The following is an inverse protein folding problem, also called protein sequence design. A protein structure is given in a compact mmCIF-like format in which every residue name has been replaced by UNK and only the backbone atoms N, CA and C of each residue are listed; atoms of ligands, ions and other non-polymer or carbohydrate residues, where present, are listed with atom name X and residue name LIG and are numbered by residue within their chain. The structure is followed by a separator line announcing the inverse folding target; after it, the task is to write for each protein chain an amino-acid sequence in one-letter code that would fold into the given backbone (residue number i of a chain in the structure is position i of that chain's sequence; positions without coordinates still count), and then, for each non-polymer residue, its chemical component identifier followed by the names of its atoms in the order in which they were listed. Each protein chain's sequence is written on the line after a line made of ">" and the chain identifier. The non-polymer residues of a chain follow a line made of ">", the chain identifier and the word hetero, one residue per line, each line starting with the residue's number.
data_IF_260198076019
#
_entry.id   IF_260198076019
#
_cell.length_a   1.000
_cell.length_b   1.000
_cell.length_c   1.000
_cell.angle_alpha   90.00
_cell.angle_beta   90.00
_cell.angle_gamma   90.00
#
_symmetry.space_group_name_H-M   'P 1'
#
loop_
_entity.id
_entity.type
_entity.pdbx_description
1 polymer ?
#
# COMPACT_ATOMS: atom_id res chain seq x y z
N UNK A 1 24.45 -42.38 26.70
CA UNK A 1 23.60 -43.08 25.89
C UNK A 1 22.28 -43.30 26.53
N UNK A 2 21.31 -41.97 26.34
CA UNK A 2 19.88 -42.08 26.82
C UNK A 2 19.19 -42.03 25.56
N UNK A 3 18.10 -43.06 25.57
CA UNK A 3 17.19 -43.38 24.66
C UNK A 3 16.07 -42.89 25.19
N UNK A 4 14.97 -42.40 24.36
CA UNK A 4 13.24 -42.38 24.66
C UNK A 4 12.96 -41.17 23.93
N UNK A 5 11.94 -41.07 23.14
CA UNK A 5 10.78 -41.82 22.94
C UNK A 5 10.06 -41.31 21.60
N UNK A 6 9.58 -41.43 20.41
CA UNK A 6 9.26 -41.40 19.49
C UNK A 6 7.60 -41.29 20.01
N UNK A 7 6.83 -40.09 20.17
CA UNK A 7 5.34 -40.89 20.13
C UNK A 7 4.65 -39.99 18.57
N UNK A 8 4.13 -41.23 17.83
CA UNK A 8 3.22 -41.11 17.50
C UNK A 8 1.86 -41.02 17.62
N UNK A 9 1.47 -39.74 17.76
CA UNK A 9 -0.06 -39.80 17.24
C UNK A 9 -0.85 -39.49 15.76
N UNK A 10 -1.31 -40.70 15.76
CA UNK A 10 -2.46 -40.56 14.89
C UNK A 10 -3.98 -40.17 15.41
N UNK A 11 -4.32 -39.21 14.42
CA UNK A 11 -5.86 -38.73 14.55
C UNK A 11 -6.64 -39.17 13.34
N UNK A 12 -7.43 -39.63 13.82
CA UNK A 12 -8.69 -40.54 12.85
C UNK A 12 -9.27 -39.69 12.30
N UNK A 13 -10.02 -39.89 10.79
CA UNK A 13 -10.78 -38.89 10.25
C UNK A 13 -12.34 -38.55 11.13
N UNK A 14 -13.21 -37.26 10.72
CA UNK A 14 -14.62 -37.43 10.44
C UNK A 14 -14.79 -36.94 9.73
N UNK A 15 -15.11 -37.29 8.31
CA UNK A 15 -15.90 -36.74 7.40
C UNK A 15 -17.59 -36.48 7.62
N UNK A 16 -17.56 -35.39 7.48
CA UNK A 16 -19.26 -35.29 7.46
C UNK A 16 -19.89 -34.70 6.41
N UNK A 17 -20.03 -34.86 4.98
CA UNK A 17 -21.04 -34.60 4.22
C UNK A 17 -22.24 -33.52 4.55
N UNK A 18 -22.24 -32.74 4.76
CA UNK A 18 -24.30 -31.91 5.06
C UNK A 18 -23.93 -31.09 3.54
N UNK A 19 -25.32 -31.96 2.96
CA UNK A 19 -25.24 -31.08 1.30
C UNK A 19 -27.04 -30.38 1.85
N UNK A 20 -26.89 -29.15 2.46
CA UNK A 20 -27.97 -28.61 1.37
C UNK A 20 -27.75 -27.52 0.35
N UNK A 21 -28.86 -28.04 -0.79
CA UNK A 21 -28.67 -27.38 -1.52
C UNK A 21 -30.05 -25.70 -1.34
N UNK A 22 -29.57 -24.76 -0.90
CA UNK A 22 -30.74 -23.69 -0.36
C UNK A 22 -30.64 -22.79 -2.26
N UNK A 23 -31.64 -23.13 -2.66
CA UNK A 23 -31.47 -21.92 -3.88
C UNK A 23 -31.96 -20.68 -3.35
N UNK A 24 -31.46 -19.41 -3.01
CA UNK A 24 -31.74 -18.45 -2.41
C UNK A 24 -31.92 -17.48 -3.52
N UNK A 25 -32.99 -17.23 -4.44
CA UNK A 25 -32.82 -15.91 -5.24
C UNK A 25 -31.76 -14.90 -5.20
N UNK A 26 -30.76 -14.65 -5.79
CA UNK A 26 -30.21 -13.39 -5.58
C UNK A 26 -30.63 -12.87 -6.25
N UNK A 27 -31.27 -11.71 -5.51
CA UNK A 27 -31.34 -10.49 -6.05
C UNK A 27 -30.23 -9.90 -6.08
N UNK A 28 -30.44 -9.17 -7.80
CA UNK A 28 -29.05 -8.70 -8.45
C UNK A 28 -29.10 -7.06 -7.53
N UNK A 29 -28.47 -7.02 -6.94
CA UNK A 29 -27.81 -5.65 -6.09
C UNK A 29 -27.82 -4.24 -7.00
N UNK A 30 -28.96 -4.14 -6.82
CA UNK A 30 -28.77 -2.48 -7.46
C UNK A 30 -27.52 -1.51 -7.40
N UNK A 31 -26.85 -1.88 -8.34
CA UNK A 31 -25.63 -0.64 -8.50
C UNK A 31 -25.71 0.70 -8.31
N UNK A 32 -25.81 0.79 -6.90
CA UNK A 32 -26.20 1.97 -6.43
C UNK A 32 -24.21 2.40 -5.97
N UNK A 33 -23.79 2.87 -6.94
CA UNK A 33 -23.03 3.56 -7.10
C UNK A 33 -22.81 4.60 -5.90
N UNK A 34 -22.39 4.29 -4.63
CA UNK A 34 -22.05 4.44 -3.48
C UNK A 34 -20.90 4.91 -3.89
N UNK A 35 -20.66 6.43 -4.88
CA UNK A 35 -19.45 7.38 -4.79
C UNK A 35 -18.77 7.60 -3.29
N UNK A 36 -18.24 6.75 -3.36
CA UNK A 36 -17.48 6.25 -1.57
C UNK A 36 -16.76 8.02 -1.79
N UNK A 37 -18.01 8.71 -0.55
CA UNK A 37 -17.29 10.20 -0.21
C UNK A 37 -16.51 9.67 -0.01
N UNK A 38 -15.32 10.57 -0.22
CA UNK A 38 -14.21 10.31 -0.32
C UNK A 38 -13.34 11.07 1.04
N UNK A 39 -13.36 10.15 2.24
CA UNK A 39 -13.69 10.80 3.17
C UNK A 39 -12.30 11.09 3.37
N UNK A 40 -12.32 12.31 4.39
CA UNK A 40 -10.93 12.72 4.59
C UNK A 40 -10.27 11.95 5.63
N UNK A 41 -9.40 10.75 4.67
CA UNK A 41 -8.63 10.07 6.74
C UNK A 41 -7.58 11.16 7.02
N UNK A 42 -7.85 12.09 8.30
CA UNK A 42 -6.88 12.82 8.67
C UNK A 42 -5.88 12.28 9.06
N UNK A 43 -4.59 12.90 9.26
CA UNK A 43 -3.43 12.24 9.75
C UNK A 43 -2.97 12.29 11.16
N UNK A 44 -2.91 11.26 11.64
CA UNK A 44 -2.57 11.15 12.97
C UNK A 44 -1.91 12.17 13.90
N UNK A 45 -2.51 12.75 14.59
CA UNK A 45 -1.12 14.17 15.68
C UNK A 45 -0.05 13.56 15.84
N UNK A 46 0.46 12.34 16.01
CA UNK A 46 1.95 12.13 16.15
C UNK A 46 3.13 11.84 15.03
N UNK A 47 1.88 12.33 13.51
CA UNK A 47 2.55 12.23 12.55
C UNK A 47 2.78 14.02 11.66
N UNK A 48 4.17 14.45 11.83
CA UNK A 48 4.25 16.25 11.24
C UNK A 48 4.92 15.40 9.95
N UNK A 49 3.92 16.34 9.20
CA UNK A 49 4.79 15.98 7.49
C UNK A 49 4.67 17.48 6.84
N UNK A 50 6.19 17.39 5.85
CA UNK A 50 6.30 18.81 5.67
C UNK A 50 5.72 19.01 4.70
N UNK A 51 5.12 20.81 4.41
CA UNK A 51 3.77 20.99 3.61
C UNK A 51 4.53 20.86 1.79
N UNK A 52 5.63 20.26 1.83
CA UNK A 52 5.69 19.50 0.37
C UNK A 52 5.40 18.54 0.27
N UNK A 53 5.55 17.53 1.65
CA UNK A 53 5.21 16.33 1.11
C UNK A 53 3.74 15.95 1.58
N UNK A 54 2.78 16.92 1.80
CA UNK A 54 1.46 16.68 2.36
C UNK A 54 0.55 16.18 1.25
N UNK A 55 0.55 16.85 -0.11
CA UNK A 55 -0.14 16.35 -1.60
C UNK A 55 -0.31 14.81 -1.45
N UNK A 56 1.60 14.13 -1.38
CA UNK A 56 1.32 12.91 -1.69
C UNK A 56 1.38 12.04 -0.61
N UNK A 57 1.33 12.44 0.82
CA UNK A 57 0.69 11.68 1.74
C UNK A 57 -0.53 11.43 1.96
N UNK A 58 -1.62 12.39 1.56
CA UNK A 58 -2.85 12.57 1.66
C UNK A 58 -3.43 11.67 0.38
N UNK A 59 -2.54 11.66 -1.03
CA UNK A 59 -2.70 10.73 -2.39
C UNK A 59 -2.46 9.05 -1.55
N UNK A 60 -1.47 8.80 -0.77
CA UNK A 60 -0.99 7.37 -0.21
C UNK A 60 -2.21 7.15 0.93
N UNK A 61 -2.82 7.69 1.70
CA UNK A 61 -3.79 7.86 2.99
C UNK A 61 -5.25 7.61 1.79
N UNK A 62 -5.47 7.97 0.61
CA UNK A 62 -6.25 7.59 -0.05
C UNK A 62 -6.56 6.41 -1.01
N UNK A 63 -5.47 6.18 -1.33
CA UNK A 63 -5.03 4.95 -2.50
C UNK A 63 -4.35 3.94 -1.83
N UNK A 64 -3.77 4.06 -1.19
CA UNK A 64 -2.90 2.56 -0.41
C UNK A 64 -3.56 2.33 0.80
N UNK A 65 -3.97 1.04 0.82
CA UNK A 65 -4.37 0.29 2.11
C UNK A 65 -3.12 -0.16 3.10
N UNK A 66 -2.11 -0.25 2.49
CA UNK A 66 -0.75 -0.59 3.24
C UNK A 66 -0.31 0.59 4.33
N UNK A 67 -0.55 2.07 3.67
CA UNK A 67 0.20 2.74 4.40
C UNK A 67 -1.02 3.11 5.00
N UNK A 68 -2.16 3.46 4.58
CA UNK A 68 -3.82 3.53 6.13
C UNK A 68 -3.18 2.67 7.02
N UNK A 69 -2.90 1.25 6.89
CA UNK A 69 -2.46 0.13 8.30
C UNK A 69 -1.34 0.99 9.03
N UNK A 70 -0.36 1.11 8.09
CA UNK A 70 0.65 1.80 8.85
C UNK A 70 0.40 3.44 9.46
N UNK A 71 -0.02 4.00 9.41
CA UNK A 71 -0.60 4.80 9.74
C UNK A 71 -0.92 4.90 11.07
N UNK A 72 -2.24 3.97 11.14
CA UNK A 72 -3.05 4.00 12.22
C UNK A 72 -2.14 2.97 13.10
N UNK A 73 -1.30 1.97 13.07
CA UNK A 73 -0.57 1.49 13.76
C UNK A 73 0.69 2.63 14.63
N UNK A 74 1.14 3.50 13.91
CA UNK A 74 1.79 4.28 14.55
C UNK A 74 1.08 5.45 15.13
N UNK A 75 -0.61 5.97 15.02
CA UNK A 75 -1.76 6.60 15.79
C UNK A 75 -1.80 5.72 17.27
N UNK A 76 -1.36 4.51 16.96
CA UNK A 76 -2.33 3.87 18.01
C UNK A 76 -1.04 3.57 19.49
N UNK A 77 0.40 4.09 18.53
CA UNK A 77 1.73 4.36 19.90
C UNK A 77 2.03 5.81 20.12
N UNK A 78 1.32 5.86 21.13
CA UNK A 78 1.81 7.62 21.64
C UNK A 78 2.90 8.07 22.05
N UNK A 79 4.03 6.78 22.59
CA UNK A 79 5.09 7.39 22.61
C UNK A 79 5.79 7.37 21.72
N UNK A 80 5.99 7.47 20.13
CA UNK A 80 6.08 7.37 18.97
C UNK A 80 6.01 9.20 18.52
N UNK A 81 6.45 9.70 17.96
CA UNK A 81 6.70 11.25 16.93
C UNK A 81 7.42 10.98 15.96
N UNK A 82 6.70 11.01 14.61
CA UNK A 82 7.26 11.02 13.61
C UNK A 82 7.21 11.89 12.83
N UNK A 83 8.18 12.78 12.29
CA UNK A 83 8.15 13.95 11.38
C UNK A 83 8.79 13.71 10.05
N UNK A 84 8.33 13.87 8.93
CA UNK A 84 8.29 14.12 7.66
C UNK A 84 8.88 14.67 6.88
N UNK A 85 9.71 15.05 6.53
CA UNK A 85 10.89 15.67 5.89
C UNK A 85 11.31 15.66 4.25
N UNK A 86 11.45 16.55 3.14
CA UNK A 86 11.99 16.53 1.82
C UNK A 86 13.21 16.97 1.79
N UNK A 87 14.54 16.36 1.77
CA UNK A 87 15.52 16.69 1.37
C UNK A 87 16.33 16.86 0.37
N UNK A 88 16.87 18.08 -0.73
CA UNK A 88 17.67 18.11 -1.39
C UNK A 88 18.98 17.01 -1.64
N UNK A 89 19.00 16.11 -2.62
CA UNK A 89 19.70 15.29 -3.05
C UNK A 89 21.29 15.74 -2.93
N UNK A 90 21.57 17.14 -2.53
CA UNK A 90 23.02 17.71 -2.48
C UNK A 90 23.99 16.75 -2.02
N UNK A 91 23.76 15.79 -1.05
CA UNK A 91 24.70 14.70 -0.32
C UNK A 91 24.13 14.07 -1.37
N UNK A 92 25.18 12.86 -1.31
CA UNK A 92 25.26 11.23 -2.22
C UNK A 92 24.20 10.59 -0.97
N UNK A 93 23.63 10.24 -1.14
CA UNK A 93 22.43 9.63 -0.34
C UNK A 93 22.47 8.28 -0.55
N UNK A 94 23.48 7.52 -0.29
CA UNK A 94 23.60 6.14 -0.78
C UNK A 94 22.23 5.34 -0.10
N UNK A 95 21.66 5.81 0.30
CA UNK A 95 19.88 5.18 0.58
C UNK A 95 19.11 6.56 0.23
N UNK A 96 18.04 5.73 -0.59
CA UNK A 96 17.00 6.36 -1.29
C UNK A 96 16.00 6.96 -0.52
N UNK A 97 16.45 7.04 0.58
CA UNK A 97 15.51 7.43 1.87
C UNK A 97 15.90 7.15 3.10
N UNK A 98 15.89 7.42 4.37
CA UNK A 98 16.12 7.26 5.55
C UNK A 98 15.02 7.69 6.46
N UNK A 99 15.22 6.79 7.70
CA UNK A 99 14.30 6.80 9.02
C UNK A 99 15.32 7.43 10.00
N UNK A 100 15.32 8.00 10.91
CA UNK A 100 16.54 8.38 11.48
C UNK A 100 15.52 8.15 13.15
N UNK A 101 16.01 6.83 13.74
CA UNK A 101 15.34 6.54 14.69
C UNK A 101 15.70 6.88 15.94
N UNK A 102 15.93 7.47 17.10
CA UNK A 102 15.97 7.75 18.36
C UNK A 102 15.14 7.22 19.55
N UNK A 103 15.28 6.31 20.48
CA UNK A 103 14.68 5.79 21.75
C UNK A 103 15.46 6.88 22.89
N UNK A 104 14.53 7.41 23.78
CA UNK A 104 15.15 8.09 24.74
C UNK A 104 14.80 7.45 25.92
N UNK A 105 15.63 7.61 27.10
CA UNK A 105 15.42 6.91 28.26
C UNK A 105 14.27 6.50 28.79
N UNK A 106 12.96 7.47 28.65
CA UNK A 106 12.12 7.48 29.23
C UNK A 106 11.09 6.26 27.95
N UNK A 107 11.97 5.51 27.34
CA UNK A 107 11.43 4.95 26.24
C UNK A 107 10.33 5.45 24.47
N UNK A 108 10.43 6.75 24.74
CA UNK A 108 9.68 7.35 23.67
C UNK A 108 10.22 7.48 21.98
N UNK A 109 9.99 7.20 21.12
CA UNK A 109 11.04 6.79 19.57
C UNK A 109 10.28 8.21 19.36
N UNK A 110 11.85 8.73 18.61
CA UNK A 110 11.96 10.30 17.81
C UNK A 110 11.67 9.56 16.53
N UNK A 111 11.50 9.62 15.90
CA UNK A 111 11.52 9.32 14.25
C UNK A 111 11.88 10.87 13.12
N UNK A 112 12.44 10.86 12.55
CA UNK A 112 12.61 11.74 11.65
C UNK A 112 12.86 11.00 10.20
N UNK A 113 12.21 11.07 9.36
CA UNK A 113 11.88 10.75 7.83
C UNK A 113 12.26 11.70 7.05
N UNK A 114 13.23 11.62 5.91
CA UNK A 114 14.38 12.34 4.92
C UNK A 114 13.89 11.68 3.83
N UNK A 115 13.17 12.19 2.79
CA UNK A 115 12.85 11.08 1.83
C UNK A 115 13.27 12.40 0.48
N UNK A 116 14.06 12.09 -0.46
CA UNK A 116 14.42 12.94 -1.62
C UNK A 116 13.52 13.30 -2.35
N UNK A 117 14.19 14.62 -2.42
CA UNK A 117 12.77 15.65 -3.77
C UNK A 117 12.62 15.20 -5.03
N UNK A 118 12.88 13.89 -5.08
CA UNK A 118 13.03 13.49 -6.72
C UNK A 118 12.47 11.99 -6.52
N UNK A 119 12.36 11.67 -5.36
CA UNK A 119 12.23 10.03 -4.87
C UNK A 119 10.54 9.36 -5.27
N UNK A 120 10.65 8.10 -5.70
CA UNK A 120 9.67 6.96 -5.72
C UNK A 120 8.65 7.28 -4.49
N UNK A 121 7.98 8.68 -3.99
CA UNK A 121 6.82 8.34 -2.89
C UNK A 121 6.23 7.50 -2.67
N UNK A 122 5.74 6.80 -3.65
CA UNK A 122 4.58 5.30 -3.31
C UNK A 122 5.34 4.47 -2.84
N UNK A 123 6.44 4.27 -2.98
CA UNK A 123 7.47 3.01 -2.47
C UNK A 123 8.39 3.27 -1.20
N UNK A 124 8.88 4.55 -1.12
CA UNK A 124 10.22 4.85 -0.47
C UNK A 124 9.32 5.75 1.07
N UNK A 125 7.74 5.98 1.29
CA UNK A 125 7.47 6.79 2.61
C UNK A 125 6.90 5.32 3.11
N UNK A 126 5.69 4.37 2.66
CA UNK A 126 5.40 3.26 3.55
C UNK A 126 6.80 2.37 3.29
N UNK A 127 7.69 2.25 2.75
CA UNK A 127 9.01 1.46 3.21
C UNK A 127 9.79 2.14 4.61
N UNK A 128 9.95 3.34 4.77
CA UNK A 128 10.42 4.04 5.75
C UNK A 128 9.08 3.75 7.10
N UNK A 129 8.18 4.14 6.46
CA UNK A 129 6.95 3.38 8.08
C UNK A 129 7.44 2.09 8.27
N UNK A 130 7.92 1.34 7.59
CA UNK A 130 7.53 -0.26 8.00
C UNK A 130 8.90 -0.04 8.78
N UNK A 131 10.06 0.75 8.45
CA UNK A 131 10.98 0.67 9.38
C UNK A 131 10.45 1.31 11.00
N UNK A 132 9.74 2.56 11.19
CA UNK A 132 8.71 2.86 12.26
C UNK A 132 8.29 1.75 13.14
N UNK A 133 7.34 1.13 12.36
CA UNK A 133 6.58 -0.14 12.96
C UNK A 133 7.76 -0.83 13.49
N UNK A 134 8.94 -1.68 12.82
CA UNK A 134 9.75 -2.69 13.29
C UNK A 134 10.34 -1.95 14.49
N UNK A 135 10.81 -0.61 14.45
CA UNK A 135 11.16 0.17 16.21
C UNK A 135 9.73 -0.13 17.41
N UNK A 136 8.28 0.31 16.90
CA UNK A 136 7.52 -0.05 17.60
C UNK A 136 7.37 -1.56 18.33
N UNK A 137 7.92 -2.30 17.19
CA UNK A 137 7.28 -3.78 17.86
C UNK A 137 8.75 -4.03 18.26
N UNK A 138 9.81 -3.11 18.78
CA UNK A 138 11.50 -3.72 19.43
C UNK A 138 12.23 -4.50 18.95
N UNK A 139 12.17 -4.48 17.28
CA UNK A 139 13.16 -4.79 17.02
C UNK A 139 14.42 -4.35 16.91
N UNK A 140 15.34 -5.13 16.89
CA UNK A 140 17.16 -4.91 17.57
C UNK A 140 17.47 -5.15 16.20
N UNK A 141 17.31 -4.10 15.18
CA UNK A 141 18.05 -4.54 13.50
C UNK A 141 19.32 -4.77 13.56
N UNK A 142 20.12 -4.25 14.30
CA UNK A 142 21.88 -4.23 14.71
C UNK A 142 21.90 -5.71 14.83
N UNK A 143 21.23 -6.74 16.34
CA UNK A 143 21.18 -7.86 16.70
C UNK A 143 21.06 -8.72 15.26
N UNK A 144 19.86 -8.71 15.08
CA UNK A 144 18.92 -9.20 14.02
C UNK A 144 20.35 -9.50 12.66
N UNK A 145 21.13 -8.46 12.39
CA UNK A 145 21.36 -8.62 10.88
C UNK A 145 23.60 -9.26 11.69
N UNK A 146 23.56 -8.94 12.91
CA UNK A 146 25.02 -9.48 12.99
C UNK A 146 24.61 -11.11 13.35
N UNK A 147 23.17 -11.57 13.78
CA UNK A 147 23.20 -13.01 13.61
C UNK A 147 22.50 -13.59 12.25
N UNK A 148 23.02 -12.86 11.32
CA UNK A 148 22.60 -13.48 9.49
C UNK A 148 20.88 -13.84 10.02
N UNK A 149 20.22 -13.05 10.08
CA UNK A 149 18.69 -12.99 10.03
C UNK A 149 18.42 -13.28 9.01
N UNK A 150 17.14 -13.66 8.29
CA UNK A 150 17.23 -13.77 6.56
C UNK A 150 16.13 -12.92 6.22
N UNK A 151 16.84 -11.64 5.42
CA UNK A 151 15.81 -10.53 4.90
C UNK A 151 16.62 -9.49 5.90
N UNK A 152 17.16 -9.54 6.61
CA UNK A 152 17.75 -8.30 7.41
C UNK A 152 19.13 -7.94 6.79
N UNK A 153 19.31 -7.06 6.59
CA UNK A 153 20.54 -6.19 5.87
C UNK A 153 21.08 -4.85 6.86
N UNK A 154 22.87 -4.92 6.57
CA UNK A 154 23.26 -3.81 6.67
C UNK A 154 23.60 -2.92 5.81
N UNK A 155 23.72 -2.06 5.26
CA UNK A 155 23.98 -1.35 4.56
C UNK A 155 25.57 -0.29 4.47
N UNK A 156 26.55 -0.20 3.31
CA UNK A 156 27.59 0.80 3.97
C UNK A 156 27.47 1.57 4.56
N UNK A 157 26.88 2.33 4.63
CA UNK A 157 26.38 3.89 5.24
C UNK A 157 26.16 3.67 6.50
N UNK A 158 26.15 2.02 6.87
CA UNK A 158 24.96 1.54 8.97
C UNK A 158 23.96 1.66 8.83
N UNK A 159 22.96 1.99 7.71
CA UNK A 159 21.75 2.12 7.49
C UNK A 159 21.52 0.65 8.00
N UNK A 160 20.02 0.42 8.03
CA UNK A 160 19.33 -1.19 8.25
C UNK A 160 18.68 -1.02 7.12
N UNK A 161 17.85 -2.27 5.74
CA UNK A 161 17.10 -2.40 5.28
C UNK A 161 16.88 -3.57 5.42
N UNK A 162 15.31 -4.05 5.59
CA UNK A 162 14.44 -5.46 5.88
C UNK A 162 13.61 -5.67 4.75
N UNK A 163 13.60 -7.14 4.17
CA UNK A 163 12.71 -7.67 3.45
C UNK A 163 11.43 -7.18 3.55
N UNK A 164 10.77 -6.93 5.07
CA UNK A 164 10.00 -6.69 5.28
C UNK A 164 9.20 -5.34 4.82
N UNK A 165 10.39 -4.03 4.53
CA UNK A 165 9.81 -2.96 4.59
C UNK A 165 9.83 -2.64 3.04
N UNK A 166 10.84 -3.43 2.41
CA UNK A 166 10.77 -3.63 1.09
C UNK A 166 9.55 -4.02 0.38
N UNK A 167 9.21 -5.38 1.00
CA UNK A 167 7.73 -5.91 0.41
C UNK A 167 6.50 -4.93 0.91
N UNK A 168 6.84 -3.89 2.19
CA UNK A 168 5.45 -2.72 2.34
C UNK A 168 5.23 -1.49 1.05
N UNK A 169 6.71 -1.36 1.24
CA UNK A 169 7.08 -0.16 0.25
C UNK A 169 6.20 -0.54 -1.45
N UNK A 170 6.96 -1.44 -2.08
CA UNK A 170 6.18 -2.47 -3.28
C UNK A 170 4.63 -2.50 -2.99
N UNK A 171 4.58 -2.85 -2.22
CA UNK A 171 2.45 -3.15 -1.92
C UNK A 171 2.13 -2.07 -1.87
N UNK A 172 2.18 -0.84 -1.39
CA UNK A 172 1.90 0.79 -1.41
C UNK A 172 1.95 0.84 -2.61
N UNK A 173 3.11 0.73 -3.41
CA UNK A 173 3.30 1.35 -4.71
C UNK A 173 2.63 0.51 -5.76
N UNK A 174 2.50 -0.37 -5.91
CA UNK A 174 0.97 -1.18 -6.43
C UNK A 174 -0.09 -0.86 -5.88
N UNK A 175 -0.23 -0.60 -5.19
CA UNK A 175 -1.59 0.09 -4.51
C UNK A 175 -2.01 1.31 -4.80
N UNK A 176 -1.01 2.23 -5.25
CA UNK A 176 -1.93 3.31 -5.73
C UNK A 176 -1.58 3.85 -7.62
N UNK A 177 -0.77 3.04 -8.01
CA UNK A 177 -0.44 2.18 -9.50
C UNK A 177 -1.73 1.78 -10.31
N UNK A 178 -1.83 0.28 -8.93
CA UNK A 178 -3.36 -0.09 -10.28
C UNK A 178 -4.83 0.43 -10.23
N UNK A 179 -4.56 1.02 -9.20
CA UNK A 179 -6.07 2.20 -9.33
C UNK A 179 -6.19 2.80 -10.45
N UNK A 180 -4.83 3.75 -10.55
CA UNK A 180 -4.60 4.74 -11.52
C UNK A 180 -4.66 3.93 -13.13
N UNK A 181 -4.02 2.93 -13.12
CA UNK A 181 -4.41 1.65 -14.59
C UNK A 181 -5.35 1.57 -14.83
N UNK A 182 -6.61 1.69 -13.61
CA UNK A 182 -7.52 1.03 -13.73
C UNK A 182 -8.45 2.49 -14.07
N UNK A 183 -8.44 3.38 -13.56
CA UNK A 183 -9.16 4.59 -14.26
C UNK A 183 -8.55 5.04 -15.61
N UNK A 184 -7.64 4.80 -15.67
CA UNK A 184 -7.44 5.34 -17.02
C UNK A 184 -7.72 4.11 -18.14
N UNK A 185 -8.13 3.28 -17.69
CA UNK A 185 -8.37 1.93 -19.04
C UNK A 185 -10.18 2.52 -18.68
N UNK A 186 -10.75 2.51 -18.01
CA UNK A 186 -11.96 2.91 -18.02
C UNK A 186 -12.39 4.08 -18.66
N UNK A 187 -11.78 5.21 -18.59
CA UNK A 187 -11.91 6.34 -19.19
C UNK A 187 -11.64 6.07 -20.53
N UNK A 188 -10.59 5.61 -20.93
CA UNK A 188 -10.05 5.32 -22.51
C UNK A 188 -11.16 4.26 -23.01
N UNK A 189 -12.12 3.37 -22.47
CA UNK A 189 -13.12 2.49 -22.49
C UNK A 189 -14.68 3.55 -23.30
N UNK A 190 -14.43 4.25 -22.19
CA UNK A 190 -15.32 5.85 -22.07
C UNK A 190 -15.47 5.97 -23.34
N UNK A 191 -13.86 7.02 -23.89
CA UNK A 191 -13.94 7.48 -25.08
C UNK A 191 -14.12 6.25 -26.15
N UNK A 192 -13.80 4.79 -26.04
CA UNK A 192 -14.32 4.31 -27.47
C UNK A 192 -15.79 4.43 -27.58
N UNK A 193 -16.58 4.30 -26.35
CA UNK A 193 -17.49 3.69 -27.07
C UNK A 193 -18.63 5.36 -27.10
N UNK A 194 -18.04 6.36 -27.05
CA UNK A 194 -18.63 7.65 -27.80
C UNK A 194 -18.52 7.39 -29.11
N UNK A 195 -17.00 7.43 -29.43
CA UNK A 195 -16.54 7.20 -30.78
C UNK A 195 -17.43 5.96 -31.43
N UNK A 196 -17.39 5.17 -31.29
CA UNK A 196 -18.89 4.02 -31.86
C UNK A 196 -19.66 4.27 -32.30
N UNK A 197 -20.25 5.26 -31.02
CA UNK A 197 -21.97 6.17 -30.96
C UNK A 197 -22.17 6.76 -32.39
N UNK A 198 -21.05 7.77 -32.44
CA UNK A 198 -21.04 8.98 -33.63
C UNK A 198 -20.70 7.77 -35.02
N UNK A 199 -20.08 6.99 -35.13
CA UNK A 199 -19.94 6.68 -36.18
C UNK A 199 -20.83 6.05 -36.87
N UNK A 200 -22.02 5.12 -35.90
CA UNK A 200 -22.65 4.16 -36.27
C UNK A 200 -24.22 4.80 -36.48
N UNK A 201 -24.24 6.39 -36.21
CA UNK A 201 -25.14 6.96 -36.29
C UNK A 201 -25.06 7.96 -38.10
N UNK A 202 -23.50 8.00 -38.53
CA UNK A 202 -23.66 8.26 -39.35
C UNK A 202 -23.66 7.18 -40.57
N UNK A 203 -23.46 6.29 -40.50
CA UNK A 203 -23.77 4.76 -41.49
C UNK A 203 -25.61 4.83 -41.52
N UNK A 204 -25.89 4.99 -40.60
CA UNK A 204 -27.78 5.10 -40.23
C UNK A 204 -27.99 5.71 -41.42
N UNK A 205 -27.76 7.14 -41.44
CA UNK A 205 -27.49 8.30 -42.45
C UNK A 205 -27.36 8.33 -43.59
N UNK A 206 -26.74 7.14 -44.02
CA UNK A 206 -26.03 7.61 -45.59
C UNK A 206 -26.89 6.51 -46.06
N UNK A 207 -27.90 4.88 -45.58
CA UNK A 207 -28.63 4.33 -45.83
C UNK A 207 -29.75 4.17 -46.79
N UNK A 208 -30.70 5.58 -46.21
CA UNK A 208 -32.03 5.73 -46.12
C UNK A 208 -32.01 6.69 -47.60
N UNK A 209 -30.93 6.97 -48.67
CA UNK A 209 -30.93 7.51 -49.50
C UNK A 209 -31.46 6.14 -50.83
N UNK A 210 -32.63 6.32 -51.27
CA UNK A 210 -33.32 5.52 -52.07
C UNK A 210 -32.96 6.46 -53.19
N UNK A 211 -32.86 5.96 -54.40
CA UNK A 211 -33.14 6.74 -55.49
C UNK A 211 -34.47 6.65 -56.27
N UNK A 212 -34.97 7.82 -56.44
CA UNK A 212 -35.96 7.78 -57.01
C UNK A 212 -36.33 7.63 -58.45
N UNK A 213 -36.78 6.09 -58.61
CA UNK A 213 -36.88 6.28 -60.22
C UNK A 213 -37.96 6.38 -60.76
N UNK A 214 -37.81 7.42 -61.72
CA UNK A 214 -39.38 7.59 -62.43
C UNK A 214 -39.30 6.65 -63.34
#
# INVERSE_FOLDING_TARGET
>A
MISTHVRRVAFVSLVLIGTAAGLAARALPEDGGEERAAGCVPLPVNIQVGAWLRPVVTMLLQKSETFRRQCAIVAAAPHVRVVITAVNPSRPLEARARASITRTAWGRLDVLVEIPILGDYAELLPHEFEHVLEQIAGMDLPALARAGTPGIFRLPDGAYETARARAAGLAAAAEVRGDTDQAVAAAARGVARVTQAIGSRSTRAARNRHPFRR
#
